data_IF_915946771716
#
_entry.id   IF_915946771716
#
_cell.length_a   1.000
_cell.length_b   1.000
_cell.length_c   1.000
_cell.angle_alpha   90.00
_cell.angle_beta   90.00
_cell.angle_gamma   90.00
#
_symmetry.space_group_name_H-M   'P 1'
#
loop_
_entity.id
_entity.type
_entity.pdbx_description
1 polymer ?
#
# COMPACT_ATOMS: atom_id res chain seq x y z
N UNK A 1 20.81 44.01 -78.40
CA UNK A 1 19.28 44.46 -78.74
C UNK A 1 18.45 43.76 -77.31
N UNK A 2 18.87 44.72 -76.00
CA UNK A 2 18.29 44.60 -74.80
C UNK A 2 16.79 45.25 -74.70
N UNK A 3 16.03 44.45 -74.19
CA UNK A 3 14.40 44.75 -74.30
C UNK A 3 14.50 44.87 -72.69
N UNK A 4 14.20 46.20 -72.34
CA UNK A 4 13.65 46.40 -70.74
C UNK A 4 12.21 46.31 -70.47
N UNK A 5 12.02 45.49 -69.81
CA UNK A 5 10.47 45.79 -69.27
C UNK A 5 10.25 46.48 -67.67
N UNK A 6 9.64 47.10 -68.18
CA UNK A 6 9.41 48.38 -66.81
C UNK A 6 8.31 47.54 -65.54
N UNK A 7 8.44 46.95 -64.39
CA UNK A 7 7.20 46.61 -63.21
C UNK A 7 6.55 47.45 -63.18
N UNK A 8 5.56 47.53 -62.73
CA UNK A 8 4.60 48.14 -61.97
C UNK A 8 4.11 47.96 -60.70
N UNK A 9 4.72 48.29 -59.68
CA UNK A 9 4.07 48.27 -58.14
C UNK A 9 3.01 48.63 -58.33
N UNK A 10 1.83 48.06 -57.97
CA UNK A 10 0.94 48.33 -57.18
C UNK A 10 1.03 48.11 -55.83
N UNK A 11 0.60 49.23 -54.90
CA UNK A 11 0.37 49.18 -53.67
C UNK A 11 -0.95 48.81 -53.14
N UNK A 12 -1.57 47.61 -52.50
CA UNK A 12 -2.41 47.86 -51.57
C UNK A 12 -2.42 47.83 -50.32
N UNK A 13 -2.92 48.77 -49.41
CA UNK A 13 -2.80 48.73 -47.98
C UNK A 13 -3.71 47.73 -47.40
N UNK A 14 -3.23 46.58 -46.66
CA UNK A 14 -4.17 45.69 -45.99
C UNK A 14 -4.12 46.64 -44.20
N UNK A 15 -5.47 47.62 -44.05
CA UNK A 15 -5.74 47.79 -42.72
C UNK A 15 -5.79 46.19 -41.37
N UNK A 16 -4.33 46.04 -41.22
CA UNK A 16 -4.59 44.84 -40.00
C UNK A 16 -5.36 45.37 -38.39
N UNK A 17 -6.85 44.96 -38.39
CA UNK A 17 -7.28 45.61 -37.48
C UNK A 17 -6.77 44.01 -36.51
N UNK A 18 -6.16 45.37 -34.82
CA UNK A 18 -5.87 44.04 -33.94
C UNK A 18 -6.78 43.87 -33.31
N UNK A 19 -7.10 42.51 -33.38
CA UNK A 19 -7.97 41.72 -32.71
C UNK A 19 -7.25 41.48 -31.36
N UNK A 20 -7.42 42.22 -29.84
CA UNK A 20 -6.95 41.23 -28.96
C UNK A 20 -7.81 39.79 -28.24
N UNK A 21 -7.17 38.85 -29.12
CA UNK A 21 -7.54 37.86 -28.07
C UNK A 21 -6.75 37.76 -26.78
N UNK A 22 -8.14 37.81 -25.93
CA UNK A 22 -8.26 37.48 -24.26
C UNK A 22 -7.60 36.30 -24.29
N UNK A 23 -6.78 35.78 -23.93
CA UNK A 23 -5.94 34.40 -23.34
C UNK A 23 -7.08 34.58 -22.13
N UNK A 24 -8.11 33.99 -22.54
CA UNK A 24 -8.77 33.02 -21.56
C UNK A 24 -8.07 31.86 -21.17
N UNK A 25 -6.56 31.87 -20.07
CA UNK A 25 -6.57 30.25 -19.72
C UNK A 25 -7.79 29.92 -19.45
N UNK A 26 -8.21 28.98 -19.74
CA UNK A 26 -9.60 28.14 -19.26
C UNK A 26 -8.34 27.30 -18.60
N UNK A 27 -8.23 27.55 -17.02
CA UNK A 27 -7.69 26.56 -15.98
C UNK A 27 -9.04 25.79 -15.99
N UNK A 28 -9.05 24.51 -16.78
CA UNK A 28 -9.96 23.97 -16.01
C UNK A 28 -9.41 23.13 -14.76
N UNK A 29 -10.05 23.68 -13.65
CA UNK A 29 -9.80 22.96 -12.23
C UNK A 29 -9.89 21.48 -12.39
N UNK A 30 -8.82 20.66 -12.33
CA UNK A 30 -9.17 19.08 -12.81
C UNK A 30 -9.50 19.11 -10.76
N UNK A 31 -11.06 18.85 -11.11
CA UNK A 31 -12.38 18.29 -10.07
C UNK A 31 -11.51 17.03 -9.31
N UNK A 32 -11.51 17.06 -7.83
CA UNK A 32 -11.14 15.94 -7.33
C UNK A 32 -9.86 16.23 -6.15
N UNK A 33 -9.06 16.24 -6.02
CA UNK A 33 -8.01 16.32 -5.12
C UNK A 33 -6.97 17.34 -4.91
N UNK A 34 -6.67 18.11 -4.17
CA UNK A 34 -5.92 19.63 -4.08
C UNK A 34 -5.24 19.32 -2.61
N UNK A 35 -3.59 19.05 -3.36
CA UNK A 35 -2.72 18.76 -2.19
C UNK A 35 -2.56 20.40 -1.03
N UNK A 36 -2.67 19.92 0.23
CA UNK A 36 -2.61 21.10 1.21
C UNK A 36 -1.11 21.52 1.55
N UNK A 37 -0.26 20.16 2.00
CA UNK A 37 1.01 20.02 2.55
C UNK A 37 1.42 18.82 2.73
N UNK A 38 2.56 18.34 2.44
CA UNK A 38 3.26 17.44 2.99
C UNK A 38 3.61 17.69 4.71
N UNK A 39 3.70 15.93 5.59
CA UNK A 39 4.45 16.26 6.74
C UNK A 39 5.29 15.21 6.80
N UNK A 40 6.03 15.15 8.05
CA UNK A 40 6.74 14.42 8.64
C UNK A 40 6.37 13.59 9.81
N UNK A 41 5.94 12.43 9.47
CA UNK A 41 4.85 11.51 10.98
C UNK A 41 6.08 11.06 11.93
N UNK A 42 6.93 10.44 11.06
CA UNK A 42 8.29 9.68 11.78
C UNK A 42 9.55 9.98 11.42
N UNK A 43 10.09 10.42 11.73
CA UNK A 43 11.96 10.56 11.23
C UNK A 43 13.10 10.02 12.71
N UNK A 44 13.63 9.27 12.38
CA UNK A 44 15.20 9.22 13.28
C UNK A 44 15.86 7.82 12.52
N UNK A 45 17.12 8.89 12.49
CA UNK A 45 18.28 8.56 11.77
C UNK A 45 19.20 7.40 11.92
N UNK A 46 19.00 6.53 12.97
CA UNK A 46 19.65 5.28 13.00
C UNK A 46 18.56 4.13 12.63
N UNK A 47 17.05 4.29 12.61
CA UNK A 47 16.32 3.41 12.31
C UNK A 47 15.91 3.99 10.32
N UNK A 48 15.27 2.81 9.47
CA UNK A 48 14.33 2.60 8.88
C UNK A 48 13.88 2.05 9.20
N UNK A 49 12.78 2.94 8.58
CA UNK A 49 11.14 3.26 8.88
C UNK A 49 10.46 3.20 7.80
N UNK A 50 9.64 1.82 7.72
CA UNK A 50 8.83 1.86 6.50
C UNK A 50 7.56 0.93 6.76
N UNK A 51 6.76 1.18 5.48
CA UNK A 51 5.71 -0.03 5.38
C UNK A 51 4.55 0.57 6.57
N UNK A 52 4.01 1.74 6.77
CA UNK A 52 2.69 2.30 7.59
C UNK A 52 1.84 1.85 6.73
N UNK A 53 1.00 1.85 8.27
CA UNK A 53 -0.42 1.85 8.29
C UNK A 53 -1.35 2.73 8.40
N UNK A 54 -2.53 3.41 8.70
CA UNK A 54 -3.21 4.53 9.69
C UNK A 54 -4.36 4.05 9.78
N UNK A 55 -4.75 4.38 11.00
CA UNK A 55 -6.57 4.48 11.27
C UNK A 55 -6.51 5.35 12.63
N UNK A 56 -8.23 5.79 12.10
CA UNK A 56 -8.81 6.91 13.41
C UNK A 56 -9.35 5.51 13.90
N UNK A 57 -9.23 6.06 15.38
CA UNK A 57 -9.83 5.26 16.28
C UNK A 57 -11.15 5.30 16.94
N UNK A 58 -11.67 4.65 17.83
CA UNK A 58 -13.02 5.03 18.52
C UNK A 58 -13.22 6.46 18.97
N UNK A 59 -11.67 6.77 19.31
CA UNK A 59 -11.82 8.04 20.26
C UNK A 59 -11.22 9.08 19.90
N UNK A 60 -11.58 9.37 18.52
CA UNK A 60 -11.02 10.77 17.43
C UNK A 60 -9.67 10.44 17.09
N UNK A 61 -8.81 10.01 17.95
CA UNK A 61 -7.32 9.90 17.52
C UNK A 61 -6.48 9.01 16.77
N UNK A 62 -5.56 9.50 15.90
CA UNK A 62 -4.83 8.48 14.71
C UNK A 62 -3.92 8.04 15.59
N UNK A 63 -3.88 6.59 15.07
CA UNK A 63 -2.70 5.92 14.68
C UNK A 63 -2.05 5.29 13.46
N UNK A 64 -0.51 5.92 13.48
CA UNK A 64 0.03 5.39 12.73
C UNK A 64 0.97 3.96 13.06
N UNK A 65 0.77 2.95 12.75
CA UNK A 65 1.54 1.95 12.96
C UNK A 65 2.86 1.74 11.88
N UNK A 66 3.88 1.28 11.95
CA UNK A 66 4.85 0.74 10.82
C UNK A 66 6.23 0.33 11.40
N UNK A 67 6.86 -0.58 10.57
CA UNK A 67 8.19 -1.05 10.92
C UNK A 67 9.18 -0.35 11.08
N UNK A 68 10.15 -0.49 12.40
CA UNK A 68 11.31 0.02 12.90
C UNK A 68 12.41 -0.69 12.92
N UNK A 69 13.46 -0.87 12.17
CA UNK A 69 14.27 -1.68 11.93
C UNK A 69 15.69 -1.11 12.21
N UNK A 70 16.62 -1.69 12.91
CA UNK A 70 18.33 -0.49 12.92
C UNK A 70 18.83 -0.01 11.56
N UNK A 71 18.69 1.35 11.15
CA UNK A 71 19.65 1.55 10.15
C UNK A 71 21.10 1.29 9.68
N UNK A 72 21.51 -0.52 9.20
CA UNK A 72 22.76 -0.93 8.87
C UNK A 72 24.12 0.02 8.52
N UNK A 73 23.27 0.97 7.98
CA UNK A 73 24.75 1.64 7.80
C UNK A 73 25.21 2.34 8.42
N UNK A 74 24.47 3.05 10.16
CA UNK A 74 24.61 2.90 11.38
C UNK A 74 26.09 1.90 11.73
N UNK A 75 25.81 1.04 11.52
CA UNK A 75 26.63 -0.20 11.80
C UNK A 75 27.58 -0.31 10.84
N UNK A 76 27.85 0.29 9.93
CA UNK A 76 29.28 -0.03 9.19
C UNK A 76 28.96 -0.97 7.79
N UNK A 77 27.51 -1.56 8.06
CA UNK A 77 26.80 -2.38 6.93
C UNK A 77 26.60 -1.69 5.57
N UNK A 78 26.92 -2.36 4.45
CA UNK A 78 26.60 -2.25 2.84
C UNK A 78 25.59 -1.54 2.95
N UNK A 79 24.06 -1.63 3.66
CA UNK A 79 22.70 -1.22 3.31
C UNK A 79 21.70 -1.74 3.98
N UNK A 80 20.75 -0.73 4.28
CA UNK A 80 19.44 -1.21 4.56
C UNK A 80 18.99 -2.99 3.95
N UNK A 81 18.37 -3.59 4.96
CA UNK A 81 17.48 -4.34 4.21
C UNK A 81 16.17 -4.38 4.55
N UNK A 82 15.17 -4.59 3.75
CA UNK A 82 13.54 -5.08 3.60
C UNK A 82 13.01 -6.23 4.67
N UNK A 83 14.46 -7.15 5.07
CA UNK A 83 14.63 -8.33 5.96
C UNK A 83 15.49 -7.79 7.12
N UNK A 84 15.03 -7.94 7.86
CA UNK A 84 15.82 -7.20 9.27
C UNK A 84 15.29 -8.34 10.62
N UNK A 85 16.63 -8.97 11.45
CA UNK A 85 16.30 -9.69 12.61
C UNK A 85 15.59 -9.10 13.78
N UNK A 86 16.00 -7.37 13.50
CA UNK A 86 15.91 -6.80 14.75
C UNK A 86 14.81 -5.73 14.55
N UNK A 87 14.11 -6.03 13.36
CA UNK A 87 12.82 -4.97 13.22
C UNK A 87 11.80 -5.65 14.11
N UNK A 88 10.94 -4.87 14.39
CA UNK A 88 9.63 -4.28 15.15
C UNK A 88 9.01 -3.81 14.77
N UNK A 89 7.13 -3.83 15.22
CA UNK A 89 6.08 -3.25 15.02
C UNK A 89 5.61 -2.22 16.56
N UNK A 90 5.69 -0.87 15.48
CA UNK A 90 5.75 0.53 16.62
C UNK A 90 4.36 1.32 16.09
N UNK A 91 4.04 2.43 16.96
CA UNK A 91 2.80 3.08 16.71
C UNK A 91 3.25 4.56 17.10
N UNK A 92 3.10 5.45 16.12
CA UNK A 92 2.86 7.11 16.84
C UNK A 92 1.49 7.79 16.64
N UNK A 93 0.78 8.57 17.60
CA UNK A 93 -0.51 8.81 17.89
C UNK A 93 -0.92 10.49 17.59
N UNK A 94 -1.77 11.14 17.34
CA UNK A 94 -1.79 11.95 16.68
C UNK A 94 -3.94 12.33 17.20
N UNK A 95 -3.95 13.59 17.49
CA UNK A 95 -5.21 14.51 17.81
C UNK A 95 -5.78 14.38 16.70
N UNK A 96 -5.04 15.78 15.43
CA UNK A 96 -5.19 16.55 14.69
C UNK A 96 -4.99 15.45 13.40
N UNK A 97 -4.14 14.10 13.60
CA UNK A 97 -3.22 14.14 12.24
C UNK A 97 -2.32 15.15 11.62
N UNK A 98 -1.63 15.92 11.94
CA UNK A 98 -0.49 16.84 12.11
C UNK A 98 0.70 17.03 12.35
N UNK A 99 0.13 16.77 13.78
CA UNK A 99 0.97 17.24 15.42
C UNK A 99 1.27 15.67 15.83
N UNK A 100 2.39 14.54 15.72
CA UNK A 100 2.40 13.44 16.05
C UNK A 100 3.54 13.47 16.87
N UNK A 101 3.39 11.79 18.34
CA UNK A 101 4.50 12.00 19.47
C UNK A 101 5.46 11.47 18.79
N UNK A 102 6.11 11.65 19.43
CA UNK A 102 8.00 11.54 18.79
C UNK A 102 8.40 10.36 19.05
N UNK A 103 8.04 10.04 20.33
CA UNK A 103 8.17 8.37 21.04
C UNK A 103 7.34 7.51 20.67
N UNK A 104 7.90 6.65 19.80
CA UNK A 104 7.15 5.22 19.31
C UNK A 104 7.02 4.26 20.08
N UNK A 105 5.21 3.76 19.88
CA UNK A 105 5.15 2.61 21.02
C UNK A 105 5.15 0.97 20.98
N UNK A 106 5.32 0.43 21.37
CA UNK A 106 5.60 -0.85 21.01
C UNK A 106 4.17 -1.60 20.96
N UNK A 107 4.00 -2.31 19.40
CA UNK A 107 3.23 -2.97 18.94
C UNK A 107 3.60 -4.45 19.37
N UNK A 108 4.12 -4.85 18.52
CA UNK A 108 4.73 -6.18 18.36
C UNK A 108 6.37 -6.44 18.21
N UNK A 109 6.92 -7.31 19.32
CA UNK A 109 8.40 -7.48 18.26
C UNK A 109 8.47 -9.05 18.13
N UNK A 110 8.82 -9.83 17.12
CA UNK A 110 8.34 -11.48 17.29
C UNK A 110 9.62 -12.02 18.22
N UNK A 111 9.41 -13.02 18.45
CA UNK A 111 10.22 -13.70 19.63
C UNK A 111 11.47 -14.18 18.79
N UNK A 112 11.16 -14.92 17.86
CA UNK A 112 12.07 -15.49 16.75
C UNK A 112 12.94 -14.97 15.79
N UNK A 113 12.62 -13.38 15.47
CA UNK A 113 12.69 -12.78 14.56
C UNK A 113 12.92 -11.24 14.22
N UNK A 114 12.64 -10.96 12.98
CA UNK A 114 11.98 -8.92 12.87
C UNK A 114 10.71 -9.30 12.26
N UNK A 115 10.10 -8.77 12.82
CA UNK A 115 8.05 -8.22 12.25
C UNK A 115 8.11 -7.16 11.09
N UNK A 116 7.36 -7.59 10.39
CA UNK A 116 7.41 -6.74 9.26
C UNK A 116 5.92 -5.97 8.51
N UNK A 117 5.62 -5.10 7.89
CA UNK A 117 4.85 -4.56 7.35
C UNK A 117 3.04 -4.27 7.88
N UNK A 118 3.24 -3.67 9.16
CA UNK A 118 2.02 -3.33 10.07
C UNK A 118 0.53 -3.47 9.13
N UNK A 119 -0.52 -4.12 9.03
CA UNK A 119 -1.71 -3.43 8.35
C UNK A 119 -2.70 -3.75 9.50
N UNK A 120 -2.99 -2.21 9.96
CA UNK A 120 -4.38 -1.81 10.96
C UNK A 120 -5.15 -1.85 10.16
N UNK A 121 -6.80 -2.79 10.85
CA UNK A 121 -7.75 -2.34 10.80
C UNK A 121 -8.47 -2.37 11.94
N UNK A 122 -9.69 -0.90 11.85
CA UNK A 122 -10.10 -0.90 13.10
C UNK A 122 -11.77 -1.62 12.92
N UNK A 123 -12.19 -2.33 13.49
CA UNK A 123 -13.72 -2.95 13.11
C UNK A 123 -14.64 -1.80 13.87
N UNK A 124 -15.96 -2.06 13.60
CA UNK A 124 -16.88 -1.27 13.76
C UNK A 124 -17.37 -1.15 15.57
N UNK A 125 -16.60 -2.25 15.84
CA UNK A 125 -16.90 -2.18 17.48
C UNK A 125 -15.46 -1.65 18.20
N UNK A 126 -14.92 -1.26 17.51
CA UNK A 126 -13.53 -0.23 18.03
C UNK A 126 -12.30 -1.14 18.34
N UNK A 127 -12.62 -2.58 18.04
CA UNK A 127 -11.18 -3.67 18.16
C UNK A 127 -10.24 -3.24 17.05
N UNK A 128 -9.32 -3.05 17.31
CA UNK A 128 -8.04 -2.97 16.54
C UNK A 128 -7.29 -4.04 16.18
N UNK A 129 -7.15 -4.54 14.80
CA UNK A 129 -6.60 -5.77 14.35
C UNK A 129 -4.92 -4.84 14.20
N UNK A 130 -4.11 -5.77 14.41
CA UNK A 130 -2.89 -5.17 13.28
C UNK A 130 -1.83 -6.98 12.89
N UNK A 131 -1.99 -7.18 11.71
CA UNK A 131 -1.41 -8.32 10.65
C UNK A 131 0.02 -7.68 10.51
N UNK A 132 1.18 -8.66 10.72
CA UNK A 132 1.90 -8.81 9.90
C UNK A 132 2.42 -10.29 10.24
N UNK A 133 3.74 -10.52 9.53
CA UNK A 133 4.51 -11.29 9.41
C UNK A 133 5.93 -11.42 9.78
N UNK A 134 6.50 -12.38 9.89
CA UNK A 134 8.29 -12.62 10.33
C UNK A 134 9.15 -13.39 9.72
N UNK A 135 10.61 -12.77 9.70
CA UNK A 135 11.49 -13.56 9.38
C UNK A 135 12.86 -13.68 10.24
N UNK A 136 13.46 -14.54 10.38
CA UNK A 136 15.08 -14.87 11.23
C UNK A 136 15.75 -15.19 10.22
N UNK A 137 16.70 -15.03 10.81
CA UNK A 137 18.32 -15.40 9.67
C UNK A 137 18.78 -16.60 10.50
N UNK A 138 19.35 -17.52 9.79
CA UNK A 138 19.82 -18.80 10.38
C UNK A 138 21.60 -18.83 9.58
N UNK A 139 22.59 -18.95 10.70
CA UNK A 139 23.80 -19.22 10.01
C UNK A 139 24.09 -20.36 9.19
N UNK A 140 24.78 -19.91 7.76
CA UNK A 140 25.34 -20.51 6.65
C UNK A 140 25.43 -22.09 7.07
N UNK A 141 26.15 -22.34 8.24
CA UNK A 141 26.73 -23.58 8.55
C UNK A 141 25.57 -24.45 8.91
N UNK A 142 24.20 -24.23 9.77
CA UNK A 142 22.82 -24.45 10.20
C UNK A 142 22.13 -24.91 9.06
N UNK A 143 21.80 -24.52 7.93
CA UNK A 143 21.03 -24.74 6.90
C UNK A 143 21.23 -25.82 6.30
N UNK A 144 22.45 -26.50 6.20
CA UNK A 144 22.34 -28.34 5.97
C UNK A 144 21.50 -29.02 6.68
N UNK A 145 21.14 -28.30 8.09
CA UNK A 145 20.52 -29.48 8.79
C UNK A 145 19.18 -29.27 8.69
N UNK A 146 18.70 -28.13 8.53
CA UNK A 146 17.31 -27.40 8.06
C UNK A 146 15.85 -28.93 7.25
N UNK A 147 14.88 -29.19 7.58
CA UNK A 147 13.96 -29.81 6.68
C UNK A 147 13.71 -28.92 5.30
N UNK A 148 13.43 -29.61 4.49
CA UNK A 148 13.24 -28.81 3.31
C UNK A 148 11.35 -29.34 3.03
N UNK A 149 11.06 -28.75 2.50
CA UNK A 149 10.58 -27.26 2.22
C UNK A 149 10.58 -26.35 2.66
N UNK A 150 11.78 -25.07 2.68
CA UNK A 150 11.14 -23.94 3.59
C UNK A 150 11.79 -22.69 2.49
N UNK A 151 11.32 -21.40 3.12
CA UNK A 151 11.43 -20.22 2.53
C UNK A 151 12.26 -19.59 2.92
N UNK A 152 13.29 -19.33 1.65
CA UNK A 152 14.32 -18.73 2.23
C UNK A 152 14.50 -17.22 1.27
N UNK A 153 14.54 -16.01 1.72
CA UNK A 153 15.26 -14.92 0.78
C UNK A 153 16.45 -14.15 1.68
N UNK A 154 17.68 -14.02 0.91
CA UNK A 154 18.53 -13.18 1.46
C UNK A 154 19.29 -13.80 2.28
N UNK A 155 19.11 -14.93 2.54
CA UNK A 155 19.43 -15.93 4.44
C UNK A 155 18.64 -15.89 5.01
N UNK A 156 17.55 -15.38 4.95
CA UNK A 156 16.39 -15.32 5.54
C UNK A 156 15.25 -16.91 5.73
N UNK A 157 14.83 -16.71 6.89
CA UNK A 157 13.27 -17.50 6.56
C UNK A 157 12.12 -17.19 6.95
N UNK A 158 11.21 -17.46 5.92
CA UNK A 158 9.84 -16.81 6.47
C UNK A 158 9.05 -17.55 7.45
N UNK A 159 8.67 -16.86 8.81
CA UNK A 159 8.75 -17.39 9.40
C UNK A 159 6.72 -17.00 10.31
N UNK A 160 6.05 -16.99 8.68
CA UNK A 160 4.55 -16.68 8.55
C UNK A 160 3.98 -16.14 9.10
N UNK A 161 2.78 -15.53 8.36
CA UNK A 161 1.62 -14.62 9.13
C UNK A 161 1.17 -14.67 10.67
N UNK A 162 1.05 -13.22 11.19
CA UNK A 162 0.54 -13.41 12.49
C UNK A 162 -0.42 -11.86 12.85
N UNK A 163 -1.41 -12.27 13.33
CA UNK A 163 -1.74 -10.77 13.89
C UNK A 163 -1.79 -10.58 15.25
N UNK A 164 -2.29 -9.98 15.80
CA UNK A 164 -2.24 -9.03 17.18
C UNK A 164 -3.20 -8.35 17.11
N UNK A 165 -4.29 -8.25 18.21
CA UNK A 165 -5.07 -7.50 18.86
C UNK A 165 -5.29 -6.02 20.00
N UNK A 166 -5.84 -5.34 19.46
CA UNK A 166 -6.13 -4.45 20.70
C UNK A 166 -7.76 -3.85 21.28
N UNK A 167 -8.08 -3.85 22.20
CA UNK A 167 -9.47 -3.54 22.31
C UNK A 167 -9.57 -2.17 23.49
N UNK A 168 -8.30 -1.46 23.23
CA UNK A 168 -8.42 -0.27 24.15
C UNK A 168 -7.56 1.22 23.48
N UNK A 169 -8.30 0.73 22.10
CA UNK A 169 -7.55 1.90 21.31
C UNK A 169 -6.02 1.97 21.14
N UNK A 170 -5.28 0.60 20.65
CA UNK A 170 -4.21 0.25 20.41
C UNK A 170 -3.02 0.55 21.92
N UNK A 171 -3.41 0.66 23.13
CA UNK A 171 -2.51 0.83 24.28
C UNK A 171 -1.81 -0.16 24.73
N UNK A 172 -2.56 -1.13 24.62
CA UNK A 172 -2.12 -2.92 24.60
C UNK A 172 -2.53 -4.30 23.63
N UNK A 173 -1.62 -5.04 23.35
CA UNK A 173 -1.71 -6.03 22.45
C UNK A 173 -1.85 -7.58 22.81
N UNK A 174 -2.78 -7.99 22.60
CA UNK A 174 -2.99 -9.74 22.50
C UNK A 174 -2.38 -10.15 21.38
N UNK A 175 -1.71 -11.56 21.51
CA UNK A 175 -1.22 -12.24 20.42
C UNK A 175 0.04 -13.06 20.84
N UNK A 176 0.58 -13.59 19.70
CA UNK A 176 -0.27 -13.17 18.33
C UNK A 176 -1.06 -14.59 18.24
N UNK A 177 -2.00 -14.20 16.85
CA UNK A 177 -3.05 -15.01 16.83
C UNK A 177 -2.86 -16.04 14.93
N UNK A 178 -2.37 -17.00 14.70
CA UNK A 178 -1.72 -17.00 13.80
C UNK A 178 -3.02 -17.72 12.46
N UNK A 179 -2.92 -17.28 11.29
CA UNK A 179 -4.11 -17.59 10.28
C UNK A 179 -3.57 -18.81 9.76
N UNK A 180 -4.49 -19.47 9.31
CA UNK A 180 -4.04 -20.73 8.25
C UNK A 180 -3.36 -21.06 7.73
N UNK A 181 -2.65 -21.93 6.91
CA UNK A 181 -2.06 -22.46 5.89
C UNK A 181 -3.09 -22.52 4.79
N UNK A 182 -2.42 -21.99 3.79
CA UNK A 182 -3.86 -22.03 2.26
C UNK A 182 -2.80 -23.80 1.98
N UNK A 183 -4.35 -24.26 1.51
CA UNK A 183 -3.06 -25.96 1.13
C UNK A 183 -2.68 -24.93 -0.47
N UNK A 184 -1.91 -25.71 -1.13
CA UNK A 184 -0.51 -25.52 -2.24
C UNK A 184 0.00 -24.40 -2.14
N UNK A 185 0.23 -24.14 -1.04
CA UNK A 185 1.17 -22.69 -0.29
C UNK A 185 2.74 -23.80 -0.15
N UNK A 186 3.67 -23.85 -1.15
CA UNK A 186 5.00 -23.99 -0.62
C UNK A 186 5.87 -23.65 0.67
N UNK A 187 5.34 -22.54 1.46
CA UNK A 187 6.06 -22.36 2.44
C UNK A 187 5.60 -23.03 3.85
N UNK A 188 6.90 -23.47 3.85
CA UNK A 188 6.90 -24.19 5.33
C UNK A 188 8.21 -23.96 6.44
N UNK A 189 8.24 -24.19 7.46
CA UNK A 189 8.28 -23.31 8.59
C UNK A 189 10.34 -24.21 8.34
N UNK A 190 11.20 -23.96 8.72
CA UNK A 190 12.59 -25.00 8.72
C UNK A 190 12.44 -25.92 9.18
N UNK A 191 11.42 -26.25 10.19
CA UNK A 191 11.42 -27.67 10.72
C UNK A 191 10.39 -28.45 9.98
N UNK A 192 9.77 -28.46 8.99
CA UNK A 192 8.60 -28.81 7.95
C UNK A 192 7.61 -28.45 8.20
N UNK A 193 6.88 -27.73 9.29
CA UNK A 193 5.30 -27.53 9.64
C UNK A 193 5.18 -26.40 8.79
N UNK A 194 3.62 -26.91 8.15
CA UNK A 194 3.09 -25.47 7.34
C UNK A 194 2.97 -24.30 8.32
N UNK A 195 2.95 -23.36 7.28
CA UNK A 195 3.69 -21.38 7.83
C UNK A 195 2.29 -21.26 7.57
N UNK A 196 1.48 -20.05 8.89
CA UNK A 196 0.91 -19.10 8.43
C UNK A 196 0.57 -18.40 7.23
N UNK A 197 -0.80 -18.63 6.64
CA UNK A 197 -0.62 -17.76 5.36
C UNK A 197 -0.53 -15.93 5.61
N UNK A 198 -0.31 -15.28 4.41
CA UNK A 198 0.18 -13.86 5.24
C UNK A 198 0.28 -13.34 3.94
N UNK A 199 -0.18 -12.23 3.53
CA UNK A 199 0.03 -10.80 2.64
C UNK A 199 -0.36 -9.46 2.81
N UNK A 200 0.53 -8.79 2.64
CA UNK A 200 0.49 -7.38 3.45
C UNK A 200 -0.63 -6.51 2.23
N UNK A 201 -1.78 -5.70 3.19
CA UNK A 201 -2.65 -5.09 2.12
C UNK A 201 -3.63 -4.62 3.03
N UNK A 202 -4.88 -3.96 3.15
CA UNK A 202 -5.82 -3.47 4.08
C UNK A 202 -6.81 -4.73 3.82
N UNK A 203 -7.34 -5.16 5.35
CA UNK A 203 -8.25 -6.35 5.32
C UNK A 203 -9.57 -4.98 4.96
N UNK A 204 -10.73 -5.21 5.12
CA UNK A 204 -12.08 -4.86 5.32
C UNK A 204 -12.60 -5.55 6.36
N UNK A 205 -13.42 -5.17 6.82
CA UNK A 205 -14.58 -5.31 7.83
C UNK A 205 -15.68 -5.03 6.45
N UNK A 206 -16.83 -6.34 6.13
CA UNK A 206 -18.20 -6.18 5.65
C UNK A 206 -18.97 -5.24 6.42
N UNK A 207 -20.48 -4.97 5.65
CA UNK A 207 -21.32 -4.49 6.07
C UNK A 207 -21.94 -5.52 7.26
N UNK A 208 -21.76 -6.97 6.86
CA UNK A 208 -22.23 -8.23 7.72
C UNK A 208 -21.30 -8.58 8.95
N UNK A 209 -20.01 -7.63 8.98
CA UNK A 209 -19.70 -7.84 10.30
C UNK A 209 -18.27 -8.76 10.05
N UNK A 210 -18.42 -9.64 8.92
CA UNK A 210 -17.30 -10.51 8.99
C UNK A 210 -15.98 -9.39 8.18
N UNK A 211 -14.88 -9.92 8.45
CA UNK A 211 -13.79 -9.71 8.34
C UNK A 211 -13.16 -10.54 6.67
N UNK A 212 -12.43 -9.68 5.96
CA UNK A 212 -11.57 -9.92 4.35
C UNK A 212 -10.63 -10.18 4.54
N UNK A 213 -9.45 -10.97 4.08
CA UNK A 213 -8.15 -10.87 3.54
C UNK A 213 -7.95 -11.79 2.93
N UNK A 214 -6.77 -11.03 1.96
CA UNK A 214 -6.27 -11.64 0.55
C UNK A 214 -5.17 -11.91 1.28
N UNK A 215 -4.93 -13.40 1.26
CA UNK A 215 -3.34 -13.53 1.65
C UNK A 215 -2.77 -14.37 0.27
N UNK A 216 -1.09 -14.35 -0.09
CA UNK A 216 -0.77 -15.13 -0.97
C UNK A 216 -0.07 -16.13 -0.54
N UNK A 217 -0.25 -17.33 -1.65
CA UNK A 217 -0.06 -18.44 -2.17
C UNK A 217 1.76 -18.63 -2.63
N UNK A 218 1.96 -19.15 -2.49
CA UNK A 218 3.89 -19.30 -3.34
C UNK A 218 3.77 -21.02 -3.98
N UNK A 219 3.88 -20.85 -5.81
CA UNK A 219 4.11 -22.07 -5.85
C UNK A 219 5.11 -23.08 -6.07
N UNK A 220 6.50 -22.83 -5.66
CA UNK A 220 7.59 -23.21 -5.70
C UNK A 220 8.91 -22.75 -4.83
N UNK A 221 10.00 -23.50 -4.60
CA UNK A 221 10.75 -23.49 -3.96
C UNK A 221 12.56 -23.76 -5.18
N UNK A 222 12.54 -22.45 -5.71
CA UNK A 222 12.34 -21.22 -5.32
C UNK A 222 11.20 -20.37 -5.91
N UNK A 223 10.53 -19.37 -5.15
CA UNK A 223 9.30 -19.03 -5.29
C UNK A 223 9.59 -18.21 -6.77
N UNK A 224 8.70 -18.85 -7.80
CA UNK A 224 8.33 -18.59 -9.17
C UNK A 224 6.97 -17.47 -9.86
N UNK A 225 6.39 -17.73 -8.74
CA UNK A 225 5.04 -16.65 -8.79
C UNK A 225 4.14 -16.74 -7.57
N UNK A 226 3.41 -16.26 -7.66
CA UNK A 226 2.47 -16.24 -6.29
C UNK A 226 1.13 -16.12 -6.47
N UNK A 227 0.09 -16.37 -6.41
CA UNK A 227 -1.30 -16.07 -6.37
C UNK A 227 -2.16 -15.38 -5.29
N UNK A 228 -2.74 -14.78 -5.47
CA UNK A 228 -3.64 -14.10 -4.32
C UNK A 228 -5.41 -15.17 -3.88
N UNK A 229 -5.72 -15.13 -2.44
CA UNK A 229 -6.91 -16.08 -1.30
C UNK A 229 -6.91 -15.50 -0.82
N UNK A 230 -8.57 -15.76 -0.98
CA UNK A 230 -8.98 -14.98 0.19
C UNK A 230 -9.22 -15.78 1.75
N UNK A 231 -8.81 -14.95 2.91
CA UNK A 231 -9.68 -15.69 4.26
C UNK A 231 -10.78 -14.82 4.40
N UNK A 232 -11.49 -15.37 5.23
CA UNK A 232 -12.94 -14.81 6.32
C UNK A 232 -12.57 -15.14 7.51
N UNK A 233 -13.46 -14.00 8.31
CA UNK A 233 -13.09 -14.20 9.54
C UNK A 233 -14.60 -13.42 10.07
N UNK A 234 -15.26 -14.80 10.73
CA UNK A 234 -17.15 -14.34 11.81
C UNK A 234 -16.32 -14.01 13.64
N UNK A 235 -15.24 -13.60 13.66
CA UNK A 235 -14.92 -14.05 15.35
C UNK A 235 -14.01 -12.84 15.76
N UNK A 236 -13.76 -11.66 14.96
CA UNK A 236 -12.74 -10.66 14.77
C UNK A 236 -11.80 -11.02 15.18
N UNK A 237 -11.52 -11.78 14.04
CA UNK A 237 -9.54 -12.13 13.55
C UNK A 237 -9.13 -13.57 14.66
N UNK A 238 -9.94 -13.80 15.53
CA UNK A 238 -9.32 -15.13 16.31
C UNK A 238 -9.53 -16.28 15.07
N UNK A 239 -10.18 -16.65 14.09
CA UNK A 239 -10.07 -18.07 13.38
C UNK A 239 -10.54 -17.30 12.29
N UNK A 240 -9.88 -17.90 11.11
CA UNK A 240 -9.83 -17.68 9.70
C UNK A 240 -10.15 -19.08 9.02
N UNK A 241 -11.01 -18.69 7.75
CA UNK A 241 -11.16 -19.53 7.06
C UNK A 241 -11.16 -19.59 5.32
N UNK A 242 -10.93 -20.80 4.92
CA UNK A 242 -10.55 -20.12 3.61
C UNK A 242 -11.91 -20.12 2.55
N UNK A 243 -11.59 -19.11 1.85
CA UNK A 243 -12.98 -18.78 0.69
C UNK A 243 -12.61 -18.91 -0.96
N UNK A 244 -11.77 -18.66 -1.20
CA UNK A 244 -11.46 -18.73 -2.35
C UNK A 244 -10.12 -18.05 -3.24
N UNK A 245 -9.98 -18.37 -4.79
CA UNK A 245 -8.96 -18.05 -5.40
C UNK A 245 -9.27 -16.39 -5.97
N UNK A 246 -8.40 -15.42 -5.15
CA UNK A 246 -8.85 -14.11 -6.00
C UNK A 246 -7.90 -13.74 -7.54
N UNK A 247 -6.97 -14.39 -7.19
CA UNK A 247 -6.56 -14.05 -8.88
C UNK A 247 -4.92 -15.22 -8.74
N UNK A 248 -4.81 -15.90 -9.81
CA UNK A 248 -4.21 -16.71 -10.39
C UNK A 248 -3.58 -16.32 -11.70
N UNK A 249 -1.96 -16.34 -12.29
CA UNK A 249 -1.92 -16.64 -13.76
C UNK A 249 -1.32 -16.86 -14.12
N UNK A 250 -0.80 -18.03 -15.06
CA UNK A 250 0.41 -18.51 -15.42
C UNK A 250 1.59 -17.61 -15.87
N UNK A 251 1.46 -16.24 -16.32
CA UNK A 251 2.53 -15.35 -16.20
C UNK A 251 2.76 -14.61 -15.04
N UNK A 252 1.38 -14.09 -14.72
CA UNK A 252 2.18 -12.78 -13.70
C UNK A 252 1.45 -13.36 -12.26
N UNK A 253 2.39 -12.43 -11.41
CA UNK A 253 2.68 -12.82 -10.38
C UNK A 253 2.28 -11.50 -9.67
N UNK A 254 0.67 -12.25 -8.77
CA UNK A 254 0.39 -11.15 -7.49
C UNK A 254 0.63 -11.37 -6.03
N UNK A 255 0.92 -10.31 -5.69
CA UNK A 255 1.94 -9.73 -4.60
C UNK A 255 0.67 -8.89 -3.23
N UNK A 256 1.16 -8.14 -2.82
CA UNK A 256 0.28 -7.73 -1.85
C UNK A 256 -0.86 -6.87 -2.65
N UNK A 257 -2.12 -7.24 -1.81
CA UNK A 257 -3.41 -6.74 -2.14
C UNK A 257 -4.16 -6.12 -0.96
N UNK A 258 -5.06 -5.16 -1.16
CA UNK A 258 -6.32 -4.67 -0.45
C UNK A 258 -7.33 -4.87 -0.74
N UNK A 259 -8.33 -4.93 -0.10
CA UNK A 259 -9.44 -5.67 -0.30
C UNK A 259 -10.35 -4.73 0.38
N UNK A 260 -11.77 -3.75 -0.25
CA UNK A 260 -12.65 -3.29 -0.48
C UNK A 260 -13.97 -4.03 -0.53
N UNK A 261 -15.02 -3.50 0.25
CA UNK A 261 -16.33 -4.47 -0.34
C UNK A 261 -17.32 -2.60 -0.69
N UNK A 262 -17.58 -2.96 -1.57
CA UNK A 262 -18.56 -1.73 -2.29
C UNK A 262 -19.77 -1.66 -1.58
N UNK A 263 -20.64 -0.18 -1.60
CA UNK A 263 -21.85 -0.40 -0.48
C UNK A 263 -22.51 -0.97 -2.47
N UNK A 264 -22.54 -1.37 -2.88
CA UNK A 264 -23.65 -3.04 -3.35
C UNK A 264 -23.40 -4.20 -2.89
N UNK A 265 -22.42 -4.31 -1.85
CA UNK A 265 -21.66 -5.68 -1.74
C UNK A 265 -20.54 -6.31 -2.21
N UNK A 266 -20.17 -5.94 -3.40
CA UNK A 266 -19.05 -7.01 -4.71
C UNK A 266 -18.00 -6.22 -3.51
N UNK A 267 -16.81 -7.23 -3.67
CA UNK A 267 -15.82 -7.18 -3.17
C UNK A 267 -14.76 -7.21 -4.02
N UNK A 268 -13.97 -6.22 -3.72
CA UNK A 268 -12.98 -5.45 -4.79
C UNK A 268 -11.69 -5.63 -4.17
N UNK A 269 -10.73 -6.43 -5.15
CA UNK A 269 -9.33 -6.27 -4.52
C UNK A 269 -8.29 -5.90 -5.38
N UNK A 270 -7.57 -4.80 -4.82
CA UNK A 270 -6.71 -4.02 -5.34
C UNK A 270 -5.08 -4.83 -5.68
N UNK A 271 -4.59 -5.22 -6.99
CA UNK A 271 -3.89 -6.03 -7.00
C UNK A 271 -2.56 -5.91 -7.21
N UNK A 272 -1.16 -5.57 -6.55
CA UNK A 272 0.14 -5.60 -6.94
C UNK A 272 0.59 -7.10 -7.92
N UNK A 273 1.09 -6.39 -8.70
CA UNK A 273 1.86 -6.95 -9.39
C UNK A 273 3.74 -6.73 -9.31
N UNK A 274 4.43 -7.95 -9.84
CA UNK A 274 5.71 -8.47 -9.67
C UNK A 274 6.51 -8.46 -10.82
N UNK A 275 5.92 -8.99 -12.32
CA UNK A 275 6.30 -9.42 -13.52
C UNK A 275 5.88 -8.79 -14.45
N UNK A 276 5.30 -8.19 -13.99
CA UNK A 276 3.66 -7.40 -15.30
C UNK A 276 3.78 -6.01 -15.69
N UNK A 277 5.24 -5.59 -15.67
CA UNK A 277 5.46 -4.29 -15.64
C UNK A 277 4.88 -3.17 -14.78
N UNK A 278 4.74 -3.65 -13.50
CA UNK A 278 4.32 -3.03 -12.55
C UNK A 278 2.55 -2.55 -12.79
N UNK A 279 2.48 -2.96 -13.88
CA UNK A 279 0.67 -3.09 -13.82
C UNK A 279 0.17 -3.09 -12.58
N UNK A 280 -1.05 -1.90 -12.03
CA UNK A 280 -2.02 -1.94 -11.05
C UNK A 280 -3.22 -2.99 -12.01
N UNK A 281 -3.60 -4.50 -10.98
CA UNK A 281 -4.66 -4.78 -11.18
C UNK A 281 -5.67 -4.75 -10.50
N UNK A 282 -7.10 -5.25 -10.63
CA UNK A 282 -8.04 -5.21 -9.92
C UNK A 282 -8.92 -6.62 -9.69
N UNK A 283 -9.62 -7.44 -9.00
CA UNK A 283 -10.16 -8.09 -8.67
C UNK A 283 -11.37 -8.01 -7.95
N UNK A 284 -12.63 -8.59 -8.88
CA UNK A 284 -13.87 -8.36 -8.30
C UNK A 284 -14.71 -9.64 -8.01
N UNK A 285 -15.28 -9.68 -7.03
CA UNK A 285 -16.52 -10.85 -6.35
C UNK A 285 -17.57 -10.24 -6.25
N UNK A 286 -18.52 -10.42 -7.01
CA UNK A 286 -20.19 -10.41 -6.73
C UNK A 286 -20.71 -11.36 -6.06
N UNK A 287 -20.53 -12.49 -5.17
CA UNK A 287 -20.94 -13.87 -4.80
C UNK A 287 -19.89 -13.90 -3.64
N UNK A 288 -19.74 -12.85 -2.56
CA UNK A 288 -19.42 -12.65 -1.61
C UNK A 288 -18.13 -13.47 -1.35
N UNK A 289 -17.28 -13.24 -2.20
CA UNK A 289 -16.16 -13.85 -2.58
C UNK A 289 -15.48 -15.21 -2.56
N UNK A 290 -16.61 -16.04 -3.48
CA UNK A 290 -16.73 -17.65 -3.67
C UNK A 290 -15.27 -17.44 -4.97
N UNK A 291 -15.87 -16.50 -5.56
CA UNK A 291 -15.26 -16.65 -7.27
C UNK A 291 -14.99 -15.19 -7.00
N UNK A 292 -13.83 -14.90 -7.90
CA UNK A 292 -13.26 -13.88 -8.26
C UNK A 292 -12.79 -13.51 -9.88
N UNK A 293 -12.96 -12.32 -10.71
CA UNK A 293 -12.19 -12.25 -11.63
C UNK A 293 -11.35 -11.06 -11.78
N UNK A 294 -10.87 -10.80 -12.57
CA UNK A 294 -9.17 -10.01 -12.41
C UNK A 294 -8.82 -9.61 -13.61
N UNK A 295 -8.65 -8.40 -13.55
CA UNK A 295 -8.31 -7.53 -15.33
C UNK A 295 -7.09 -6.66 -14.81
N UNK A 296 -6.23 -5.90 -16.02
CA UNK A 296 -5.14 -4.73 -15.40
C UNK A 296 -6.03 -3.99 -16.17
N UNK A 297 -5.49 -2.70 -14.77
CA UNK A 297 -6.21 -1.53 -14.88
C UNK A 297 -5.52 -0.28 -15.87
N UNK A 298 -4.57 -0.58 -16.52
CA UNK A 298 -3.74 0.26 -17.34
C UNK A 298 -3.36 0.87 -17.11
N UNK A 299 -2.76 1.06 -15.84
CA UNK A 299 -1.92 2.14 -14.88
C UNK A 299 -0.39 1.28 -14.08
N UNK A 300 0.57 2.30 -14.09
CA UNK A 300 1.77 1.37 -13.09
C UNK A 300 1.36 1.93 -11.60
N UNK A 301 1.15 1.27 -10.64
CA UNK A 301 1.31 1.93 -9.39
C UNK A 301 1.51 0.63 -8.12
N UNK A 302 2.19 0.44 -7.42
CA UNK A 302 2.05 -0.55 -6.11
C UNK A 302 2.49 -0.25 -4.77
N UNK A 303 1.88 -0.48 -3.66
CA UNK A 303 0.91 -1.39 -3.85
C UNK A 303 -0.51 -0.03 -3.41
N UNK A 304 -1.54 -0.97 -3.63
CA UNK A 304 -2.67 -0.01 -3.88
C UNK A 304 -3.69 0.06 -2.06
N UNK A 305 -4.18 0.86 -2.30
CA UNK A 305 -4.98 1.12 -0.91
C UNK A 305 -6.21 1.98 -1.11
N UNK A 306 -7.27 1.68 -0.56
CA UNK A 306 -8.92 2.33 -1.16
C UNK A 306 -9.57 2.99 0.52
N UNK A 307 -10.05 4.20 0.10
CA UNK A 307 -10.58 4.89 1.35
C UNK A 307 -11.73 5.05 0.57
N UNK A 308 -12.97 4.54 1.37
CA UNK A 308 -14.28 5.16 1.29
C UNK A 308 -14.26 6.73 1.53
N UNK A 309 -14.75 7.26 0.83
CA UNK A 309 -15.25 9.06 0.95
C UNK A 309 -16.52 9.43 1.69
N UNK A 310 -16.59 10.20 2.23
CA UNK A 310 -18.10 10.64 2.93
C UNK A 310 -19.19 10.57 1.64
N UNK A 311 -18.91 11.02 1.04
CA UNK A 311 -19.98 10.60 -0.60
C UNK A 311 -20.07 9.69 -1.41
N UNK A 312 -19.18 8.58 -0.80
CA UNK A 312 -19.38 7.36 -1.10
C UNK A 312 -18.16 7.29 -2.55
N UNK A 313 -17.32 7.92 -3.20
CA UNK A 313 -16.63 8.20 -4.24
C UNK A 313 -15.20 7.32 -2.87
N UNK A 314 -14.28 6.43 -3.98
CA UNK A 314 -13.05 6.06 -3.27
C UNK A 314 -11.78 6.75 -3.52
N UNK A 315 -11.15 7.13 -2.84
CA UNK A 315 -9.28 7.64 -2.98
C UNK A 315 -8.97 6.49 -3.25
N UNK A 316 -8.52 5.89 -3.67
CA UNK A 316 -7.44 5.40 -4.69
C UNK A 316 -6.44 5.98 -4.37
N UNK A 317 -5.33 5.28 -3.30
CA UNK A 317 -3.91 5.55 -3.52
C UNK A 317 -2.60 4.92 -3.79
N UNK A 318 -1.54 5.08 -4.12
CA UNK A 318 -0.22 3.88 -4.64
C UNK A 318 0.88 4.74 -4.62
N UNK A 319 2.15 3.83 -4.64
CA UNK A 319 3.51 4.51 -4.43
C UNK A 319 3.51 4.44 -6.12
N UNK A 320 4.29 5.09 -6.71
CA UNK A 320 4.80 5.37 -8.38
C UNK A 320 6.52 5.34 -8.22
N UNK A 321 6.79 3.92 -8.55
CA UNK A 321 8.77 3.35 -8.07
C UNK A 321 8.83 3.50 -9.91
N UNK A 322 8.68 4.73 -10.78
CA UNK A 322 9.16 5.08 -12.03
C UNK A 322 9.43 6.43 -11.42
N UNK A 323 10.35 6.94 -11.85
CA UNK A 323 10.62 8.16 -12.68
C UNK A 323 9.71 9.16 -12.83
N UNK A 324 9.71 10.21 -12.39
CA UNK A 324 10.05 10.67 -11.01
C UNK A 324 9.35 9.92 -9.49
N UNK A 325 9.96 9.18 -8.97
CA UNK A 325 9.12 8.64 -7.59
C UNK A 325 8.51 9.40 -7.01
N UNK A 326 7.27 8.62 -6.32
CA UNK A 326 6.75 9.45 -5.33
C UNK A 326 5.23 8.31 -5.06
N UNK A 327 4.41 9.72 -4.95
CA UNK A 327 2.53 8.77 -4.09
C UNK A 327 2.13 9.49 -5.60
N UNK A 328 0.82 8.58 -6.05
CA UNK A 328 -0.05 9.10 -6.82
C UNK A 328 -1.46 8.58 -6.17
N UNK A 329 -2.69 9.26 -7.00
CA UNK A 329 -3.92 9.21 -6.29
C UNK A 329 -4.94 9.03 -7.24
N UNK A 330 -5.99 8.31 -7.45
CA UNK A 330 -7.36 8.91 -8.13
C UNK A 330 -8.23 8.43 -7.15
N UNK A 331 -9.25 9.21 -8.10
CA UNK A 331 -11.16 9.14 -7.53
C UNK A 331 -11.64 8.52 -7.99
N UNK A 332 -12.43 7.37 -7.66
CA UNK A 332 -12.60 6.32 -8.44
C UNK A 332 -14.36 6.61 -8.05
N UNK A 333 -15.42 6.30 -8.91
CA UNK A 333 -16.56 5.93 -8.57
C UNK A 333 -17.37 5.03 -7.02
N UNK A 334 -18.06 5.07 -6.72
CA UNK A 334 -18.57 3.96 -5.59
C UNK A 334 -18.66 2.84 -5.79
N UNK A 335 -18.35 2.06 -6.89
CA UNK A 335 -18.21 0.50 -7.25
C UNK A 335 -17.00 0.31 -8.20
N UNK A 336 -16.37 1.50 -7.73
CA UNK A 336 -14.94 1.45 -8.30
C UNK A 336 -14.65 0.63 -9.52
N UNK A 337 -15.61 1.32 -10.82
CA UNK A 337 -15.60 0.47 -12.08
C UNK A 337 -15.21 1.64 -13.08
N UNK A 338 -14.76 2.96 -13.18
CA UNK A 338 -13.89 3.82 -13.75
C UNK A 338 -12.81 4.03 -13.72
N UNK A 339 -11.69 2.93 -13.13
CA UNK A 339 -10.51 3.36 -12.99
C UNK A 339 -9.71 3.47 -14.25
N UNK A 340 -10.58 3.10 -14.71
CA UNK A 340 -9.82 3.11 -16.60
C UNK A 340 -9.19 4.64 -17.23
N UNK A 341 -10.35 5.28 -16.88
CA UNK A 341 -10.87 6.65 -17.07
C UNK A 341 -10.42 7.92 -15.67
N UNK A 342 -10.47 7.76 -14.38
CA UNK A 342 -10.31 8.20 -13.66
C UNK A 342 -8.36 8.80 -13.56
N UNK A 343 -8.77 10.20 -13.87
CA UNK A 343 -7.62 11.12 -13.48
C UNK A 343 -6.81 10.75 -12.36
N UNK A 344 -5.48 11.02 -13.26
CA UNK A 344 -4.21 10.61 -11.89
C UNK A 344 -3.96 11.88 -10.96
N UNK A 345 -3.26 11.95 -9.91
CA UNK A 345 -3.33 12.95 -9.36
C UNK A 345 -2.13 12.96 -8.69
N UNK A 346 -0.68 13.80 -8.75
CA UNK A 346 0.38 13.45 -7.99
C UNK A 346 0.34 14.40 -6.72
N UNK A 347 0.67 13.60 -5.46
CA UNK A 347 0.79 14.39 -4.56
C UNK A 347 2.39 14.07 -4.17
N UNK A 348 3.06 12.97 -4.52
CA UNK A 348 4.55 13.54 -3.92
C UNK A 348 5.09 13.04 -5.83
N UNK A 349 6.40 13.74 -6.03
CA UNK A 349 7.39 13.38 -7.31
C UNK A 349 8.29 14.00 -6.93
N UNK A 350 9.22 13.77 -6.02
CA UNK A 350 10.33 14.78 -5.38
C UNK A 350 11.10 13.21 -4.54
N UNK A 351 10.91 12.06 -4.68
CA UNK A 351 11.62 10.92 -4.23
C UNK A 351 12.74 10.80 -4.27
N UNK A 352 13.50 10.45 -3.93
CA UNK A 352 15.37 9.78 -4.18
C UNK A 352 15.45 8.37 -4.96
N UNK A 353 14.54 7.58 -4.38
CA UNK A 353 14.58 6.15 -4.56
C UNK A 353 13.53 5.75 -4.97
N UNK A 354 13.26 4.12 -6.03
CA UNK A 354 12.31 3.46 -5.90
C UNK A 354 12.07 2.99 -4.56
N UNK A 355 12.50 3.02 -3.45
CA UNK A 355 12.77 2.59 -2.30
C UNK A 355 11.36 3.29 -1.39
N UNK A 356 10.88 3.44 -1.46
CA UNK A 356 9.13 4.43 -1.28
C UNK A 356 8.22 3.77 -1.25
N UNK A 357 7.20 4.42 -0.62
CA UNK A 357 5.39 4.36 -1.13
C UNK A 357 4.64 3.63 0.13
N UNK A 358 3.95 2.37 -0.48
CA UNK A 358 3.38 2.15 0.73
C UNK A 358 1.97 2.97 1.33
N UNK A 359 1.00 3.83 0.58
CA UNK A 359 0.51 4.54 0.78
C UNK A 359 -0.81 4.29 1.82
N UNK A 360 -1.18 4.75 2.51
CA UNK A 360 -2.30 4.02 3.36
C UNK A 360 -2.97 5.48 3.54
N UNK A 361 -4.48 5.68 3.01
CA UNK A 361 -5.30 6.93 3.63
C UNK A 361 -5.95 7.13 4.95
N UNK A 362 -6.28 7.74 5.23
CA UNK A 362 -7.41 7.74 6.57
C UNK A 362 -8.27 9.32 6.44
N UNK A 363 -9.23 9.08 6.49
CA UNK A 363 -10.17 10.56 6.22
C UNK A 363 -9.55 11.22 7.81
N UNK A 364 -9.38 12.68 8.19
CA UNK A 364 -9.22 13.72 8.56
C UNK A 364 -10.52 14.27 9.26
N UNK A 365 -11.62 14.87 8.36
CA UNK A 365 -12.63 15.34 8.53
C UNK A 365 -13.55 15.30 7.62
N UNK A 366 -14.59 16.01 7.56
CA UNK A 366 -15.69 15.92 5.71
C UNK A 366 -14.97 15.45 4.41
N UNK A 367 -13.70 17.12 4.49
CA UNK A 367 -13.31 17.57 3.34
C UNK A 367 -11.84 16.87 3.11
N UNK A 368 -11.07 16.46 4.38
CA UNK A 368 -9.71 16.40 4.37
C UNK A 368 -9.05 14.92 4.66
N UNK A 369 -8.12 14.39 3.92
CA UNK A 369 -7.77 13.04 3.95
C UNK A 369 -6.57 13.12 4.02
N UNK A 370 -5.69 12.60 4.86
CA UNK A 370 -3.89 12.36 5.04
C UNK A 370 -4.21 11.03 4.46
N UNK A 371 -3.14 11.22 3.95
CA UNK A 371 -2.26 10.02 3.22
C UNK A 371 -0.70 9.66 3.67
N UNK A 372 -1.52 8.37 4.51
CA UNK A 372 0.40 8.06 5.07
C UNK A 372 1.41 7.44 4.55
N UNK A 373 2.67 7.01 3.78
CA UNK A 373 3.32 6.41 3.20
C UNK A 373 5.22 6.62 3.84
N UNK A 374 5.90 5.48 3.91
CA UNK A 374 6.99 5.55 3.69
C UNK A 374 7.66 6.16 2.20
N UNK A 375 9.17 7.15 2.86
CA UNK A 375 9.85 7.90 2.35
C UNK A 375 11.02 7.74 2.08
N UNK A 376 12.10 8.19 1.32
CA UNK A 376 13.35 8.84 1.06
C UNK A 376 13.32 10.12 0.50
N UNK A 377 14.64 10.80 0.80
CA UNK A 377 14.96 11.75 0.00
C UNK A 377 16.60 11.48 -0.61
N UNK A 378 17.48 11.78 -1.71
CA UNK A 378 18.71 11.53 -2.26
C UNK A 378 19.15 10.80 -1.01
N UNK A 379 18.14 9.06 -1.30
CA UNK A 379 18.33 7.62 -0.57
C UNK A 379 19.09 7.66 0.77
N UNK A 380 18.25 9.04 1.28
CA UNK A 380 18.87 9.14 2.49
C UNK A 380 17.80 8.11 3.97
N UNK A 381 17.47 8.58 4.75
CA UNK A 381 16.54 8.50 5.85
C UNK A 381 15.54 7.83 5.55
N UNK A 382 15.40 6.91 5.47
CA UNK A 382 13.39 6.11 5.70
C UNK A 382 12.49 6.35 6.55
N UNK A 383 11.84 7.60 6.24
CA UNK A 383 10.92 8.07 7.72
C UNK A 383 9.59 7.93 6.93
N UNK A 384 8.44 8.28 7.92
CA UNK A 384 7.26 7.85 8.03
C UNK A 384 6.76 9.52 7.80
N UNK A 385 6.03 9.66 6.12
CA UNK A 385 5.38 11.00 5.65
C UNK A 385 4.16 10.94 5.50
N UNK A 386 3.64 11.87 5.53
CA UNK A 386 2.14 11.78 4.82
C UNK A 386 2.09 13.14 4.11
N UNK A 387 0.91 13.30 2.84
CA UNK A 387 0.58 14.48 2.60
C UNK A 387 -1.10 14.72 2.37
N UNK A 388 -1.86 15.78 2.88
CA UNK A 388 -2.52 16.22 3.74
C UNK A 388 -2.71 16.40 2.53
N UNK A 389 -4.98 16.12 1.50
CA UNK A 389 -5.23 16.38 0.62
C UNK A 389 -6.65 17.19 1.37
N UNK A 390 -7.42 17.74 0.53
CA UNK A 390 -8.60 18.24 0.05
C UNK A 390 -9.45 17.48 -1.01
N UNK A 391 -10.30 16.90 -0.67
CA UNK A 391 -11.37 16.46 -1.79
C UNK A 391 -12.56 17.51 -2.35
N UNK A 392 -12.57 17.91 -3.22
CA UNK A 392 -13.51 19.05 -4.09
C UNK A 392 -15.10 17.48 -4.55
#
# INVERSE_FOLDING_TARGET
METKITLMMLFFSYLVGFCSASDRESSTKQQGVRKIKDIIIYEDAQYYSAFPSVIKTAEQDFIVAFRRAPDRKVFGEKGNNHVDPNSYLVSVRSKDGEIWTKDPELIYAHTFGGSQDPCLLKLQDGTILCTSYGWAFVRPDGIPNLKIPYVRSRDAFFLGGYLVRSFDNGKTWEGPIYPPHVDDDVNFSALGDPMPAYNRGALCEGKDGRIFWVVAVSDSIPIKKKSNHLLISDDKGLTWQYSGLVASDDKVTFNETSIYETPKGDLVAFLRTANFDDLACIARSSDGGKTFKWEPMGFQGHPLNALRLPDNRVLLTYGYRHEPYGIRARILNTECTDYVTASEFVLRDDGGTADLGYSWPVQLDEHRVLVVYYFNKDNGTRHIAGTIVEIE
#
